data_IF_132267518676
#
_entry.id   IF_132267518676
#
_cell.length_a   1.000
_cell.length_b   1.000
_cell.length_c   1.000
_cell.angle_alpha   90.00
_cell.angle_beta   90.00
_cell.angle_gamma   90.00
#
_symmetry.space_group_name_H-M   'P 1'
#
loop_
_entity.id
_entity.type
_entity.pdbx_description
1 polymer ?
#
# COMPACT_ATOMS: atom_id res chain seq x y z
N UNK A 1 -33.02 -31.27 49.30
CA UNK A 1 -33.09 -29.91 48.34
C UNK A 1 -31.68 -30.56 47.80
N UNK A 2 -31.82 -30.71 46.31
CA UNK A 2 -30.32 -31.01 45.41
C UNK A 2 -29.52 -29.98 45.04
N UNK A 3 -28.62 -29.81 45.31
CA UNK A 3 -27.89 -28.61 44.96
C UNK A 3 -27.33 -28.85 43.10
N UNK A 4 -27.77 -27.99 42.52
CA UNK A 4 -27.20 -28.66 40.81
C UNK A 4 -25.80 -27.43 41.03
N UNK A 5 -24.93 -28.11 40.39
CA UNK A 5 -23.76 -27.14 40.28
C UNK A 5 -23.76 -26.66 38.73
N UNK A 6 -23.52 -25.83 38.28
CA UNK A 6 -23.11 -25.22 36.86
C UNK A 6 -21.74 -25.59 36.52
N UNK A 7 -21.83 -26.23 35.18
CA UNK A 7 -21.11 -26.25 34.22
C UNK A 7 -20.08 -25.59 34.15
N UNK A 8 -19.10 -25.87 34.47
CA UNK A 8 -18.13 -25.05 33.77
C UNK A 8 -17.81 -24.70 32.29
N UNK A 9 -18.00 -23.69 31.81
CA UNK A 9 -17.52 -23.42 30.33
C UNK A 9 -16.64 -23.51 30.32
N UNK A 10 -15.66 -24.56 29.45
CA UNK A 10 -14.01 -24.31 29.29
C UNK A 10 -14.29 -23.27 27.69
N UNK A 11 -13.50 -22.17 28.26
CA UNK A 11 -13.13 -21.11 27.66
C UNK A 11 -11.90 -21.88 26.36
N UNK A 12 -12.28 -22.04 25.34
CA UNK A 12 -11.56 -22.76 24.63
C UNK A 12 -10.23 -21.82 23.93
N UNK A 13 -8.75 -21.60 24.18
CA UNK A 13 -7.92 -20.49 23.81
C UNK A 13 -7.90 -20.56 22.08
N UNK A 14 -7.62 -19.56 21.57
CA UNK A 14 -7.84 -19.28 20.32
C UNK A 14 -6.70 -19.52 19.30
N UNK A 15 -5.56 -19.74 20.31
CA UNK A 15 -4.14 -20.27 20.17
C UNK A 15 -3.88 -22.32 19.63
N UNK A 16 -4.80 -22.23 20.44
CA UNK A 16 -5.21 -23.82 20.30
C UNK A 16 -5.80 -24.28 18.55
N UNK A 17 -6.91 -23.68 18.45
CA UNK A 17 -7.55 -23.50 17.08
C UNK A 17 -6.43 -23.65 16.07
N UNK A 18 -5.57 -22.51 16.09
CA UNK A 18 -4.29 -21.96 15.05
C UNK A 18 -3.91 -23.22 14.52
N UNK A 19 -3.62 -23.79 15.98
CA UNK A 19 -2.32 -25.02 16.37
C UNK A 19 -3.17 -26.05 15.12
N UNK A 20 -4.38 -26.60 15.58
CA UNK A 20 -4.63 -28.22 15.08
C UNK A 20 -5.25 -27.60 13.53
N UNK A 21 -5.80 -26.10 12.96
CA UNK A 21 -5.35 -26.25 11.62
C UNK A 21 -4.11 -26.43 10.86
N UNK A 22 -3.07 -26.31 11.72
CA UNK A 22 -2.18 -26.20 11.10
C UNK A 22 -1.36 -27.47 10.73
N UNK A 23 -1.14 -28.41 11.62
CA UNK A 23 -1.21 -29.95 12.33
C UNK A 23 -2.05 -30.60 11.08
N UNK A 24 -3.40 -29.98 10.65
CA UNK A 24 -4.39 -30.66 9.90
C UNK A 24 -3.53 -30.54 8.89
N UNK A 25 -3.44 -29.34 8.49
CA UNK A 25 -2.97 -29.08 6.92
C UNK A 25 -1.52 -29.89 6.39
N UNK A 26 -0.77 -30.08 7.35
CA UNK A 26 0.70 -31.02 7.70
C UNK A 26 0.41 -32.71 6.97
N UNK A 27 -0.69 -33.25 7.65
CA UNK A 27 -1.62 -34.51 7.48
C UNK A 27 -1.94 -34.40 6.78
N UNK A 28 -2.04 -33.90 5.56
CA UNK A 28 -2.94 -34.08 3.90
C UNK A 28 -1.96 -34.28 2.93
N UNK A 29 -0.69 -33.75 3.76
CA UNK A 29 1.04 -33.93 2.35
C UNK A 29 1.63 -35.43 3.00
N UNK A 30 0.94 -36.11 3.90
CA UNK A 30 1.91 -37.31 4.62
C UNK A 30 0.96 -38.74 3.88
N UNK A 31 -0.21 -38.60 3.15
CA UNK A 31 -0.96 -39.56 3.10
C UNK A 31 -0.91 -40.06 1.40
N UNK A 32 -0.48 -39.40 0.75
CA UNK A 32 -0.19 -39.48 -0.71
C UNK A 32 1.19 -40.37 -0.88
N UNK A 33 2.00 -41.36 -0.05
CA UNK A 33 2.65 -42.23 -0.53
C UNK A 33 2.92 -42.66 -1.90
N UNK A 34 3.21 -41.67 -3.11
CA UNK A 34 3.59 -42.21 -4.41
C UNK A 34 4.45 -40.75 -4.30
N UNK A 35 6.13 -40.85 -4.46
CA UNK A 35 6.82 -40.54 -4.94
C UNK A 35 7.39 -40.43 -6.15
N UNK A 36 6.61 -39.15 -6.79
CA UNK A 36 6.61 -38.72 -8.08
C UNK A 36 8.07 -38.14 -8.61
N UNK A 37 8.92 -38.99 -8.61
CA UNK A 37 10.26 -39.23 -9.05
C UNK A 37 10.05 -37.60 -10.45
N UNK A 38 9.89 -36.26 -10.05
CA UNK A 38 10.40 -35.31 -10.63
C UNK A 38 11.94 -35.10 -11.41
N UNK A 39 12.08 -36.13 -12.22
CA UNK A 39 13.73 -36.10 -13.08
C UNK A 39 13.54 -34.98 -13.83
N UNK A 40 14.32 -33.88 -13.74
CA UNK A 40 14.66 -32.62 -13.73
C UNK A 40 15.26 -32.52 -15.32
N UNK A 41 15.01 -33.46 -16.08
CA UNK A 41 15.70 -33.51 -17.30
C UNK A 41 14.62 -33.36 -18.75
N UNK A 42 13.26 -32.92 -18.25
CA UNK A 42 12.39 -33.07 -19.42
C UNK A 42 11.42 -31.93 -19.31
N UNK A 43 11.58 -30.62 -18.67
CA UNK A 43 10.86 -29.72 -18.70
C UNK A 43 11.85 -28.82 -19.78
N UNK A 44 11.59 -28.60 -20.97
CA UNK A 44 11.92 -27.73 -22.28
C UNK A 44 11.14 -26.27 -21.79
N UNK A 45 11.56 -25.58 -21.30
CA UNK A 45 11.01 -23.90 -21.10
C UNK A 45 10.71 -23.27 -22.41
N UNK A 46 10.17 -23.24 -23.15
CA UNK A 46 10.07 -22.57 -24.33
C UNK A 46 9.92 -20.85 -24.09
N UNK A 47 11.01 -20.09 -23.43
CA UNK A 47 10.53 -18.68 -23.14
C UNK A 47 10.61 -17.66 -24.30
N UNK A 48 9.10 -17.85 -24.39
CA UNK A 48 8.23 -16.64 -25.43
C UNK A 48 8.39 -15.53 -24.43
N UNK A 49 9.77 -14.98 -25.50
CA UNK A 49 9.63 -13.59 -25.57
C UNK A 49 8.95 -13.08 -26.20
N UNK A 50 8.20 -12.01 -25.61
CA UNK A 50 7.18 -11.10 -26.06
C UNK A 50 7.97 -9.83 -27.25
N UNK A 51 7.46 -9.71 -28.50
CA UNK A 51 8.74 -8.69 -28.98
C UNK A 51 7.93 -7.08 -28.39
N UNK A 52 8.65 -6.76 -28.13
CA UNK A 52 9.11 -5.11 -27.30
C UNK A 52 7.86 -4.29 -28.61
N UNK A 53 6.80 -3.87 -28.01
CA UNK A 53 6.20 -3.12 -28.74
C UNK A 53 6.85 -1.56 -29.12
N UNK A 54 7.26 -1.57 -30.85
CA UNK A 54 7.79 -0.55 -31.29
C UNK A 54 6.53 0.61 -31.52
N UNK A 55 7.40 1.91 -30.68
CA UNK A 55 6.01 3.10 -30.97
C UNK A 55 5.89 3.73 -32.05
N UNK A 56 4.46 3.45 -32.39
CA UNK A 56 3.80 3.79 -33.40
C UNK A 56 3.80 5.80 -32.91
N UNK A 57 4.50 6.94 -33.79
CA UNK A 57 4.59 7.89 -33.55
C UNK A 57 2.79 8.07 -34.11
N UNK A 58 1.89 8.34 -33.59
CA UNK A 58 0.73 9.34 -33.55
C UNK A 58 0.95 10.77 -33.67
N UNK A 59 1.03 11.21 -35.02
CA UNK A 59 1.00 12.54 -35.24
C UNK A 59 -0.14 13.40 -34.45
N UNK A 60 0.87 14.44 -33.86
CA UNK A 60 -0.04 15.32 -32.75
C UNK A 60 -0.73 16.47 -33.89
N UNK A 61 -1.75 16.16 -33.56
CA UNK A 61 -2.79 17.60 -34.00
C UNK A 61 -2.77 18.78 -33.21
N UNK A 62 -1.93 20.07 -33.40
CA UNK A 62 -1.94 20.62 -32.47
C UNK A 62 -3.29 21.47 -31.71
N UNK A 63 -3.14 21.81 -30.35
CA UNK A 63 -3.81 22.90 -29.68
C UNK A 63 -3.05 23.35 -29.10
N UNK A 64 -3.06 24.82 -29.20
CA UNK A 64 -2.85 25.55 -28.82
C UNK A 64 -3.26 26.28 -27.93
N UNK A 65 -2.92 25.78 -26.62
CA UNK A 65 -3.33 26.87 -24.99
C UNK A 65 -2.11 26.54 -24.24
N UNK A 66 -1.93 27.86 -24.01
CA UNK A 66 -0.70 28.02 -22.71
C UNK A 66 -1.47 27.91 -22.16
N UNK A 67 -1.37 26.17 -21.10
CA UNK A 67 -1.59 26.27 -19.86
C UNK A 67 -0.32 25.85 -19.12
N UNK A 68 0.63 27.13 -17.92
CA UNK A 68 1.49 26.34 -17.42
C UNK A 68 1.39 24.97 -17.07
N UNK A 69 1.53 23.98 -17.75
CA UNK A 69 1.62 22.43 -17.78
C UNK A 69 2.45 22.34 -16.29
N UNK A 70 1.84 22.17 -15.28
CA UNK A 70 2.60 21.18 -13.99
C UNK A 70 2.46 20.08 -14.62
N UNK A 71 3.79 19.55 -14.45
CA UNK A 71 4.10 17.89 -14.84
C UNK A 71 3.18 17.48 -14.08
N UNK A 72 2.56 15.82 -14.37
CA UNK A 72 1.74 15.19 -13.50
C UNK A 72 2.65 14.28 -13.28
N UNK A 73 3.03 13.37 -12.79
CA UNK A 73 3.49 11.73 -13.30
C UNK A 73 2.80 11.04 -13.44
N UNK A 74 3.07 9.98 -14.39
CA UNK A 74 2.15 8.82 -14.93
C UNK A 74 1.68 7.77 -13.90
N UNK A 75 0.40 7.07 -14.00
CA UNK A 75 0.11 6.03 -13.17
C UNK A 75 1.10 4.96 -13.58
N UNK A 76 1.37 4.18 -12.14
CA UNK A 76 2.09 2.97 -12.07
C UNK A 76 1.12 2.35 -10.75
N UNK A 77 0.46 1.44 -11.29
CA UNK A 77 0.28 0.37 -10.57
C UNK A 77 0.74 0.01 -9.41
N UNK A 78 0.14 -0.54 -7.92
CA UNK A 78 1.18 -0.59 -7.01
C UNK A 78 1.54 -2.13 -6.95
N UNK A 79 2.32 -2.63 -6.36
CA UNK A 79 2.87 -4.02 -5.85
C UNK A 79 1.98 -4.58 -4.82
N UNK A 80 1.48 -5.17 -5.09
CA UNK A 80 0.77 -6.42 -4.13
C UNK A 80 1.20 -5.89 -2.45
N UNK A 81 0.60 -6.12 -1.09
CA UNK A 81 1.05 -5.79 0.31
C UNK A 81 2.04 -4.43 0.42
N UNK A 82 2.50 -3.45 -0.19
CA UNK A 82 3.25 -2.55 -0.29
C UNK A 82 2.37 -1.28 0.91
N UNK A 83 2.67 0.14 1.35
CA UNK A 83 2.17 0.96 1.70
C UNK A 83 1.21 1.70 0.55
N UNK A 84 2.59 1.85 -0.51
CA UNK A 84 1.49 1.66 -1.39
C UNK A 84 -0.06 1.28 -2.17
N UNK A 85 0.37 -0.14 -1.93
CA UNK A 85 -1.41 -0.84 -2.20
C UNK A 85 -2.12 -0.16 -1.21
N UNK A 86 -1.67 -0.23 0.00
CA UNK A 86 -2.71 0.61 1.18
C UNK A 86 -3.43 1.69 0.07
N UNK A 87 -2.46 2.96 0.38
CA UNK A 87 -2.98 4.09 -0.02
C UNK A 87 -3.91 4.16 -1.45
N UNK A 88 -3.67 2.90 -2.36
CA UNK A 88 -4.11 2.75 -3.11
C UNK A 88 -5.62 2.83 -3.20
N UNK A 89 -6.05 1.92 -2.59
CA UNK A 89 -7.56 1.68 -1.63
C UNK A 89 -7.94 2.83 -1.52
N UNK A 90 -6.95 3.40 -0.59
CA UNK A 90 -7.41 4.23 0.53
C UNK A 90 -8.01 5.72 -0.82
N UNK A 91 -7.42 5.72 -1.43
CA UNK A 91 -7.23 6.80 -2.56
C UNK A 91 -8.74 6.45 -3.44
N UNK A 92 -8.81 5.00 -4.07
CA UNK A 92 -10.02 5.09 -4.58
C UNK A 92 -11.32 4.79 -4.06
N UNK A 93 -11.51 4.66 -2.57
CA UNK A 93 -12.64 4.76 -1.56
C UNK A 93 -12.84 6.12 -1.19
N UNK A 94 -11.61 7.46 -1.77
CA UNK A 94 -12.01 8.77 -1.70
C UNK A 94 -12.61 9.18 -2.80
N UNK A 95 -12.84 8.42 -3.87
CA UNK A 95 -12.78 8.70 -5.28
C UNK A 95 -12.00 9.74 -6.14
N UNK A 96 -10.71 9.30 -5.82
CA UNK A 96 -10.30 10.05 -6.45
C UNK A 96 -9.71 9.15 -7.46
N UNK A 97 -9.51 9.19 -8.62
CA UNK A 97 -8.68 8.26 -9.78
C UNK A 97 -7.23 8.39 -9.67
N UNK A 98 -6.87 7.22 -10.63
CA UNK A 98 -5.06 7.27 -10.80
C UNK A 98 -4.26 8.08 -10.89
N UNK A 99 -4.58 8.97 -11.56
CA UNK A 99 -3.91 10.00 -11.48
C UNK A 99 -3.46 10.94 -10.16
N UNK A 100 -5.05 10.78 -9.40
CA UNK A 100 -4.77 11.44 -8.18
C UNK A 100 -3.69 10.28 -7.21
N UNK A 101 -3.33 8.97 -7.41
CA UNK A 101 -2.43 7.96 -6.88
C UNK A 101 -1.13 8.50 -7.56
N UNK A 102 -1.07 8.89 -8.76
CA UNK A 102 0.36 9.05 -9.00
C UNK A 102 1.05 10.37 -8.55
N UNK A 103 -0.08 11.31 -8.45
CA UNK A 103 0.92 12.66 -7.61
C UNK A 103 1.09 12.19 -6.78
N UNK A 104 0.75 11.19 -5.29
CA UNK A 104 0.27 10.98 -3.86
C UNK A 104 1.52 10.24 -3.92
N UNK A 105 2.42 9.52 -5.08
CA UNK A 105 3.22 8.51 -5.22
C UNK A 105 4.44 9.70 -5.38
N UNK A 106 4.19 10.45 -6.03
CA UNK A 106 5.31 11.18 -6.64
C UNK A 106 5.79 12.39 -5.20
N UNK A 107 4.61 13.03 -5.11
CA UNK A 107 4.86 13.77 -3.66
C UNK A 107 5.45 12.78 -2.13
N UNK A 108 4.89 11.91 -2.01
CA UNK A 108 5.47 11.04 -1.09
C UNK A 108 6.76 10.01 -1.27
N UNK A 109 7.12 9.77 -2.59
CA UNK A 109 8.90 9.85 -2.75
C UNK A 109 9.71 10.65 -2.45
N UNK A 110 9.30 12.12 -2.86
CA UNK A 110 9.77 13.27 -2.07
C UNK A 110 9.86 13.31 -0.86
N UNK A 111 9.42 13.09 0.04
CA UNK A 111 8.90 13.21 1.15
C UNK A 111 9.42 12.67 1.92
N UNK A 112 9.34 10.84 1.89
CA UNK A 112 9.91 9.92 2.52
C UNK A 112 10.43 8.86 1.84
N UNK A 113 10.29 8.56 1.03
CA UNK A 113 10.33 7.34 -0.10
C UNK A 113 9.23 6.05 0.54
N UNK A 114 8.11 6.66 0.96
CA UNK A 114 7.20 5.95 1.59
C UNK A 114 7.41 5.01 2.70
N UNK A 115 8.35 5.16 3.58
CA UNK A 115 9.06 4.51 4.37
C UNK A 115 8.19 4.89 5.63
N UNK A 116 7.76 4.16 6.29
CA UNK A 116 6.94 4.14 7.48
C UNK A 116 7.67 5.19 8.82
N UNK A 117 9.37 5.02 8.88
CA UNK A 117 9.65 5.74 10.30
C UNK A 117 10.67 6.15 9.70
N UNK A 118 10.67 7.07 8.25
CA UNK A 118 11.34 8.31 7.99
C UNK A 118 10.87 8.96 9.01
N UNK A 119 12.48 10.05 9.61
CA UNK A 119 12.84 11.29 10.25
C UNK A 119 13.56 12.23 9.95
N UNK A 120 13.06 13.06 10.01
CA UNK A 120 13.82 13.93 9.75
C UNK A 120 14.31 15.16 10.97
N UNK A 121 15.28 14.56 11.35
CA UNK A 121 16.24 15.17 12.59
C UNK A 121 16.17 16.90 12.70
N UNK A 122 16.37 17.85 11.06
CA UNK A 122 16.04 19.03 11.15
C UNK A 122 15.05 19.49 11.89
N UNK A 123 13.78 19.04 11.25
CA UNK A 123 12.20 19.94 11.21
C UNK A 123 11.75 18.94 12.43
N UNK A 124 11.98 17.68 12.69
CA UNK A 124 10.93 16.97 13.31
C UNK A 124 9.81 15.97 12.62
N UNK A 125 9.54 16.12 11.28
CA UNK A 125 8.71 15.58 10.58
C UNK A 125 9.19 14.41 10.44
N UNK A 126 7.72 13.33 10.20
CA UNK A 126 7.57 12.18 10.92
C UNK A 126 7.05 11.23 9.90
N UNK A 127 7.45 9.62 9.62
CA UNK A 127 6.74 8.67 8.54
C UNK A 127 6.21 9.06 6.53
N UNK A 128 5.69 8.56 6.65
CA UNK A 128 5.45 8.56 5.32
C UNK A 128 4.95 9.79 4.81
N UNK A 129 3.83 10.23 5.33
CA UNK A 129 3.52 12.17 5.28
C UNK A 129 4.41 12.81 5.65
N UNK A 130 5.64 12.49 6.21
CA UNK A 130 6.55 13.63 6.69
C UNK A 130 5.45 14.90 7.54
N UNK A 131 4.75 13.93 8.67
CA UNK A 131 4.02 14.97 9.84
C UNK A 131 4.79 15.87 11.10
N UNK A 132 4.21 17.13 10.86
CA UNK A 132 5.12 17.65 11.96
C UNK A 132 4.01 18.47 12.92
N UNK A 133 4.34 17.94 13.88
CA UNK A 133 4.93 17.18 14.55
C UNK A 133 4.42 15.85 14.42
N UNK A 134 4.86 14.68 14.15
CA UNK A 134 4.50 13.43 14.23
C UNK A 134 3.42 12.86 15.05
N UNK A 135 3.26 13.45 16.33
CA UNK A 135 2.31 12.84 17.24
C UNK A 135 0.44 13.84 16.60
N UNK A 136 0.55 14.36 15.89
CA UNK A 136 -0.45 14.71 14.66
C UNK A 136 -1.24 13.64 14.39
N UNK A 137 -0.63 12.16 14.21
CA UNK A 137 -0.95 11.38 12.97
C UNK A 137 -1.62 10.21 14.23
N UNK A 138 -1.56 10.65 15.57
CA UNK A 138 -2.29 9.86 16.53
C UNK A 138 -3.78 9.90 16.53
N UNK A 139 -4.41 11.25 15.85
CA UNK A 139 -5.81 11.30 15.78
C UNK A 139 -6.40 10.47 14.38
N UNK A 140 -5.91 9.32 13.62
CA UNK A 140 -6.08 8.43 12.92
C UNK A 140 -5.79 7.18 13.50
N UNK A 141 -4.78 6.98 14.46
CA UNK A 141 -4.43 5.89 15.35
C UNK A 141 -3.75 5.89 16.26
N UNK A 142 -3.80 4.84 17.36
CA UNK A 142 -2.37 4.90 18.12
C UNK A 142 -1.23 4.36 18.05
N UNK A 143 -1.31 3.67 16.68
CA UNK A 143 -0.18 2.95 16.07
C UNK A 143 0.23 3.70 15.17
N UNK A 144 0.17 4.88 15.13
CA UNK A 144 0.69 6.03 14.14
C UNK A 144 2.18 5.82 13.77
N UNK A 145 2.90 5.65 14.62
CA UNK A 145 4.28 5.25 14.21
C UNK A 145 5.28 4.27 14.03
N UNK A 146 4.09 3.22 13.60
CA UNK A 146 4.75 1.88 13.33
C UNK A 146 3.91 1.51 11.73
N UNK A 147 2.61 1.98 11.99
CA UNK A 147 1.60 1.26 11.13
C UNK A 147 1.35 2.23 9.79
N UNK A 148 1.88 1.94 8.22
CA UNK A 148 1.70 2.38 7.30
C UNK A 148 0.28 3.23 6.75
N UNK A 149 -0.94 2.15 7.84
CA UNK A 149 -2.34 2.15 7.11
C UNK A 149 -2.57 3.36 7.81
N UNK A 150 -2.35 3.71 9.41
CA UNK A 150 -2.77 4.79 10.13
C UNK A 150 -1.77 5.89 9.67
N UNK A 151 -0.96 5.97 8.88
CA UNK A 151 -0.02 7.13 8.75
C UNK A 151 -0.68 7.75 6.97
N UNK A 152 -0.85 6.79 6.34
CA UNK A 152 -1.28 6.70 5.19
C UNK A 152 -3.00 7.79 5.89
N UNK A 153 -3.56 7.19 6.24
CA UNK A 153 -5.46 7.45 6.46
C UNK A 153 -4.87 9.05 6.82
N UNK A 154 -4.10 9.50 7.92
CA UNK A 154 -3.96 10.47 8.22
C UNK A 154 -3.38 11.43 6.78
N UNK A 155 -2.27 11.92 6.24
CA UNK A 155 -1.87 12.03 5.08
C UNK A 155 -2.78 12.59 3.87
N UNK A 156 -3.87 11.65 3.65
CA UNK A 156 -5.27 11.69 3.07
C UNK A 156 -6.42 12.27 3.63
N UNK A 157 -6.43 12.76 4.81
CA UNK A 157 -7.07 13.73 5.74
C UNK A 157 -6.65 14.58 5.27
N UNK A 158 -5.00 15.25 5.49
CA UNK A 158 -4.61 16.20 5.64
C UNK A 158 -4.48 17.00 4.52
N UNK A 159 -4.35 16.13 3.46
CA UNK A 159 -4.39 16.64 1.79
C UNK A 159 -5.25 16.89 1.34
N UNK A 160 -7.31 16.56 1.90
CA UNK A 160 -7.88 16.63 1.47
C UNK A 160 -8.84 17.95 1.97
N UNK A 161 -8.45 17.70 2.91
CA UNK A 161 -8.31 19.19 4.10
C UNK A 161 -7.60 20.67 3.61
N UNK A 162 -6.36 20.14 3.03
CA UNK A 162 -5.49 21.58 2.92
C UNK A 162 -5.55 21.76 1.45
N UNK A 163 -5.61 20.84 0.49
CA UNK A 163 -5.06 20.87 -1.21
C UNK A 163 -6.35 20.57 -1.86
N UNK A 164 -7.52 19.71 -1.32
CA UNK A 164 -8.48 19.18 -1.80
C UNK A 164 -7.97 17.87 -2.53
N UNK A 165 -7.06 17.64 -3.66
CA UNK A 165 -6.43 16.48 -4.10
C UNK A 165 -5.40 16.20 -3.86
N UNK A 166 -4.69 15.13 -3.97
CA UNK A 166 -3.01 14.78 -3.85
C UNK A 166 -2.24 15.45 -5.27
N UNK A 167 -2.74 15.10 -6.30
CA UNK A 167 -2.46 16.40 -7.76
C UNK A 167 -2.60 17.79 -7.32
N UNK A 168 -3.03 18.21 -6.18
CA UNK A 168 -3.01 19.86 -5.57
C UNK A 168 -2.41 19.69 -4.54
N UNK A 169 -1.99 19.00 -3.50
CA UNK A 169 -0.87 19.14 -3.06
C UNK A 169 0.53 18.68 -3.99
N UNK A 170 0.62 18.05 -4.76
CA UNK A 170 1.69 18.06 -5.49
C UNK A 170 2.05 19.51 -6.27
N UNK A 171 1.08 19.80 -6.67
CA UNK A 171 1.30 21.03 -7.57
C UNK A 171 1.76 22.35 -6.47
N UNK A 172 1.08 22.40 -5.19
CA UNK A 172 1.90 22.83 -4.40
C UNK A 172 3.14 22.82 -3.86
N UNK A 173 3.75 21.41 -3.78
CA UNK A 173 4.75 21.26 -3.33
C UNK A 173 5.69 21.28 -4.19
N UNK A 174 5.69 20.94 -6.05
CA UNK A 174 6.45 21.69 -6.76
C UNK A 174 6.88 23.03 -6.96
N UNK A 175 5.64 23.54 -6.41
CA UNK A 175 6.27 25.63 -6.22
C UNK A 175 6.53 25.88 -5.19
N UNK A 176 6.20 25.56 -4.20
CA UNK A 176 6.90 26.14 -2.61
C UNK A 176 7.93 25.23 -2.17
N UNK A 177 7.92 23.96 -2.72
CA UNK A 177 8.91 23.22 -2.18
C UNK A 177 8.53 22.30 -0.79
N UNK A 178 7.46 22.23 -0.26
CA UNK A 178 6.68 21.94 0.60
C UNK A 178 5.13 21.73 0.33
N UNK A 179 4.54 21.02 1.34
CA UNK A 179 3.24 20.51 1.23
C UNK A 179 2.76 20.48 2.78
#
# INVERSE_FOLDING_TARGET
SAATTPAEATELDPVSLYADTIADAQSFLAASGDSIDLGRDGIVYDVYVAPKPTPTPEAATGSTASTSTSWSPPFVSPDPGTAQAVAYAMVQERGWGDDEFACLVALWNKESGWRVNAYNAGSGAYGIPQALPGSKMASAGADWETNPATQIAWGLGYIGGRYGTPCGAWGHSQSTGWY
#
